data_IF_711901533174
#
_entry.id   IF_711901533174
#
_cell.length_a   1.000
_cell.length_b   1.000
_cell.length_c   1.000
_cell.angle_alpha   90.00
_cell.angle_beta   90.00
_cell.angle_gamma   90.00
#
_symmetry.space_group_name_H-M   'P 1'
#
loop_
_entity.id
_entity.type
_entity.pdbx_description
1 polymer ?
#
# COMPACT_ATOMS: atom_id res chain seq x y z
N UNK A 1 42.27 -18.57 -26.93
CA UNK A 1 41.59 -17.91 -26.02
C UNK A 1 40.82 -16.92 -26.44
N UNK A 2 40.99 -16.10 -27.57
CA UNK A 2 40.36 -14.99 -27.98
C UNK A 2 38.67 -15.47 -28.32
N UNK A 3 38.95 -16.46 -28.92
CA UNK A 3 37.14 -17.05 -29.48
C UNK A 3 36.26 -17.46 -27.95
N UNK A 4 37.08 -17.90 -26.77
CA UNK A 4 35.67 -17.54 -25.61
C UNK A 4 35.52 -16.91 -24.81
N UNK A 5 36.65 -15.86 -25.19
CA UNK A 5 36.11 -14.83 -24.52
C UNK A 5 35.40 -14.06 -25.18
N UNK A 6 34.74 -14.04 -26.77
CA UNK A 6 33.98 -13.44 -27.20
C UNK A 6 32.48 -13.97 -27.21
N UNK A 7 32.71 -15.68 -26.58
CA UNK A 7 31.33 -16.37 -26.63
C UNK A 7 30.53 -16.20 -25.38
N UNK A 8 31.68 -15.81 -23.93
CA UNK A 8 31.36 -15.90 -22.70
C UNK A 8 30.66 -13.89 -22.61
N UNK A 9 31.07 -13.15 -23.41
CA UNK A 9 30.95 -12.14 -22.83
C UNK A 9 29.05 -12.27 -24.00
N UNK A 10 29.36 -12.69 -24.99
CA UNK A 10 28.00 -12.70 -25.74
C UNK A 10 26.37 -13.60 -25.05
N UNK A 11 26.55 -14.48 -24.17
CA UNK A 11 26.07 -15.33 -23.00
C UNK A 11 25.77 -14.51 -21.89
N UNK A 12 26.74 -13.47 -21.27
CA UNK A 12 26.52 -12.52 -20.36
C UNK A 12 25.59 -11.29 -20.91
N UNK A 13 25.42 -10.73 -21.95
CA UNK A 13 24.40 -9.72 -22.56
C UNK A 13 23.50 -10.44 -22.73
N UNK A 14 23.38 -11.54 -23.43
CA UNK A 14 22.00 -12.26 -23.64
C UNK A 14 21.27 -12.17 -22.96
N UNK A 15 22.11 -12.88 -21.21
CA UNK A 15 21.37 -13.44 -19.88
C UNK A 15 20.99 -11.98 -19.01
N UNK A 16 21.91 -10.74 -19.62
CA UNK A 16 21.52 -9.44 -18.56
C UNK A 16 20.14 -8.77 -19.36
N UNK A 17 20.10 -8.70 -21.03
CA UNK A 17 19.31 -8.51 -21.77
C UNK A 17 17.68 -9.51 -21.17
N UNK A 18 17.57 -11.15 -21.12
CA UNK A 18 17.01 -11.39 -20.52
C UNK A 18 16.12 -11.01 -19.14
N UNK A 19 17.09 -10.57 -18.25
CA UNK A 19 16.41 -10.36 -17.23
C UNK A 19 16.00 -8.91 -16.92
N UNK A 20 16.36 -8.04 -17.90
CA UNK A 20 16.07 -6.70 -17.53
C UNK A 20 14.42 -6.85 -18.79
N UNK A 21 14.33 -7.73 -19.50
CA UNK A 21 13.17 -7.44 -19.73
C UNK A 21 12.02 -8.39 -19.17
N UNK A 22 12.37 -9.22 -18.28
CA UNK A 22 11.76 -10.08 -17.08
C UNK A 22 11.21 -8.89 -16.37
N UNK A 23 12.34 -8.12 -15.30
CA UNK A 23 12.39 -6.94 -14.82
C UNK A 23 11.37 -6.07 -15.18
N UNK A 24 11.00 -5.39 -17.11
CA UNK A 24 10.50 -4.60 -17.46
C UNK A 24 8.68 -4.93 -17.34
N UNK A 25 8.72 -6.56 -17.63
CA UNK A 25 7.54 -7.28 -17.58
C UNK A 25 7.02 -6.91 -16.12
N UNK A 26 7.34 -7.34 -15.31
CA UNK A 26 7.48 -7.65 -13.95
C UNK A 26 6.34 -6.06 -13.63
N UNK A 27 6.62 -5.47 -14.14
CA UNK A 27 6.69 -3.59 -13.89
C UNK A 27 5.42 -3.53 -14.50
N UNK A 28 5.40 -3.55 -15.72
CA UNK A 28 4.66 -3.50 -16.64
C UNK A 28 3.12 -4.80 -16.14
N UNK A 29 3.38 -5.90 -15.42
CA UNK A 29 2.19 -6.79 -15.06
C UNK A 29 1.69 -6.04 -13.68
N UNK A 30 2.05 -5.28 -13.24
CA UNK A 30 1.82 -4.66 -11.55
C UNK A 30 0.80 -3.83 -11.76
N UNK A 31 0.53 -2.96 -12.85
CA UNK A 31 -0.20 -1.89 -13.52
C UNK A 31 -1.41 -2.46 -13.87
N UNK A 32 -1.35 -3.77 -14.48
CA UNK A 32 -2.62 -3.73 -15.33
C UNK A 32 -3.84 -4.17 -14.67
N UNK A 33 -5.03 -3.38 -15.25
CA UNK A 33 -6.45 -3.37 -15.46
C UNK A 33 -7.07 -4.04 -16.05
N UNK A 34 -8.46 -4.76 -15.81
CA UNK A 34 -9.09 -5.33 -16.73
C UNK A 34 -9.25 -4.57 -17.93
N UNK A 35 -9.88 -5.70 -19.04
CA UNK A 35 -10.24 -5.04 -20.40
C UNK A 35 -11.74 -3.87 -19.73
N UNK A 36 -12.47 -4.37 -18.41
CA UNK A 36 -13.29 -3.78 -18.47
C UNK A 36 -13.49 -3.01 -17.21
N UNK A 37 -12.20 -1.89 -16.58
CA UNK A 37 -12.09 -1.78 -15.40
C UNK A 37 -13.91 -1.47 -14.93
N UNK A 38 -13.77 -1.52 -13.62
CA UNK A 38 -14.63 -1.02 -12.35
C UNK A 38 -13.69 -0.73 -11.21
N UNK A 39 -13.76 0.69 -10.77
CA UNK A 39 -12.78 1.28 -10.27
C UNK A 39 -13.85 1.19 -9.06
N UNK A 40 -13.08 1.23 -7.90
CA UNK A 40 -13.46 1.25 -6.94
C UNK A 40 -12.34 1.78 -5.64
N UNK A 41 -12.27 2.40 -4.38
CA UNK A 41 -11.70 3.16 -3.79
C UNK A 41 -11.87 2.88 -2.15
N UNK A 42 -10.64 2.75 -1.54
CA UNK A 42 -10.53 2.81 -0.15
C UNK A 42 -9.06 4.28 0.44
N UNK A 43 -9.17 4.14 1.70
CA UNK A 43 -8.21 4.98 2.02
C UNK A 43 -7.36 4.58 3.21
N UNK A 44 -6.01 3.86 3.34
CA UNK A 44 -5.38 3.27 4.05
C UNK A 44 -4.67 3.89 4.94
N UNK A 45 -4.30 3.90 6.35
CA UNK A 45 -3.58 4.56 7.20
C UNK A 45 -2.68 3.30 7.84
N UNK A 46 -1.18 3.32 7.81
CA UNK A 46 -0.23 2.24 7.76
C UNK A 46 1.01 2.77 8.29
N UNK A 47 0.82 3.90 9.24
CA UNK A 47 2.26 4.36 9.26
C UNK A 47 2.68 5.45 8.48
N UNK A 48 4.32 5.62 8.26
CA UNK A 48 4.43 6.43 6.67
C UNK A 48 4.02 6.08 5.73
N UNK A 49 3.27 7.24 5.31
CA UNK A 49 2.26 6.77 4.03
C UNK A 49 3.64 6.43 2.59
N UNK A 50 5.08 6.95 2.43
CA UNK A 50 5.96 6.46 1.83
C UNK A 50 5.92 4.96 1.27
N UNK A 51 6.10 4.23 2.19
CA UNK A 51 5.99 2.43 2.51
C UNK A 51 4.22 2.21 1.95
N UNK A 52 3.56 2.82 2.39
CA UNK A 52 1.99 1.92 1.82
C UNK A 52 2.19 2.40 0.60
N UNK A 53 2.37 3.69 -0.13
CA UNK A 53 2.05 4.10 -1.52
C UNK A 53 3.15 3.50 -1.90
N UNK A 54 4.60 2.83 -1.83
CA UNK A 54 5.16 2.24 -2.86
C UNK A 54 5.04 0.99 -2.83
N UNK A 55 4.46 0.00 -1.78
CA UNK A 55 4.37 -1.08 -1.81
C UNK A 55 2.78 -1.50 -2.86
N UNK A 56 1.93 -0.71 -2.09
CA UNK A 56 0.49 -0.55 -3.03
C UNK A 56 0.85 -0.51 -4.66
N UNK A 57 1.62 0.74 -4.96
CA UNK A 57 1.95 0.87 -6.81
C UNK A 57 2.60 -0.33 -7.34
N UNK A 58 2.78 -1.75 -6.53
CA UNK A 58 3.46 -2.92 -6.87
C UNK A 58 2.20 -3.94 -7.14
N UNK A 59 0.68 -3.97 -6.75
CA UNK A 59 -0.17 -4.95 -6.90
C UNK A 59 -1.04 -4.47 -7.89
N UNK A 60 -1.11 -5.85 -8.71
CA UNK A 60 -1.97 -5.48 -9.44
C UNK A 60 -3.61 -5.21 -9.60
N UNK A 61 -4.01 -4.26 -10.66
CA UNK A 61 -5.33 -3.75 -10.21
C UNK A 61 -5.33 -2.49 -9.91
N UNK A 62 -4.18 -2.11 -8.78
CA UNK A 62 -3.81 -0.49 -8.44
C UNK A 62 -3.95 -0.15 -9.69
N UNK A 63 -4.93 1.14 -9.84
CA UNK A 63 -4.55 1.93 -10.94
C UNK A 63 -4.27 3.21 -10.42
N UNK A 64 -4.39 3.72 -9.24
CA UNK A 64 -3.90 5.00 -8.79
C UNK A 64 -3.91 5.17 -6.92
N UNK A 65 -2.76 5.84 -6.91
CA UNK A 65 -1.92 6.28 -5.73
C UNK A 65 -2.22 7.58 -5.32
N UNK A 66 -2.33 8.45 -3.92
CA UNK A 66 -2.17 8.98 -3.52
C UNK A 66 -2.19 9.82 -2.40
N UNK A 67 -1.24 9.93 -1.53
CA UNK A 67 -0.87 9.97 -0.11
C UNK A 67 -1.39 11.48 0.36
N UNK A 68 -2.05 11.38 1.67
CA UNK A 68 -2.28 12.43 2.01
C UNK A 68 -2.85 12.53 3.55
N UNK A 69 -3.39 13.27 3.81
CA UNK A 69 -3.85 13.32 5.92
C UNK A 69 -4.99 13.08 5.74
N UNK A 70 -5.99 12.54 6.82
CA UNK A 70 -6.89 12.22 6.80
C UNK A 70 -7.67 12.12 8.25
N UNK A 71 -8.78 12.28 8.25
CA UNK A 71 -9.64 11.95 9.94
C UNK A 71 -8.91 12.98 11.41
N UNK A 72 -8.47 13.93 10.72
CA UNK A 72 -8.50 15.08 11.53
C UNK A 72 -9.41 15.95 12.27
N UNK A 73 -8.62 16.64 13.08
CA UNK A 73 -10.14 17.61 13.92
C UNK A 73 -10.04 18.72 12.79
N UNK A 74 -9.46 19.35 12.12
CA UNK A 74 -9.71 20.45 11.28
C UNK A 74 -9.99 19.96 9.79
N UNK A 75 -10.73 20.74 8.89
CA UNK A 75 -10.61 20.52 7.37
C UNK A 75 -8.96 20.73 6.30
N UNK A 76 -8.36 21.10 7.42
CA UNK A 76 -7.18 21.97 6.97
C UNK A 76 -6.19 21.38 7.59
N UNK A 77 -4.90 20.53 6.76
CA UNK A 77 -3.48 20.39 7.36
C UNK A 77 -2.51 20.60 6.39
N UNK A 78 -1.22 20.58 6.97
CA UNK A 78 0.14 20.28 6.15
C UNK A 78 0.88 19.48 6.92
N UNK A 79 2.16 19.39 6.56
CA UNK A 79 3.17 18.37 6.88
C UNK A 79 3.13 18.63 8.44
N UNK A 80 3.20 20.22 8.33
CA UNK A 80 4.00 20.73 9.49
C UNK A 80 3.08 21.06 11.08
N UNK A 81 1.31 20.65 10.63
CA UNK A 81 0.66 20.75 11.37
C UNK A 81 -0.15 19.45 11.86
N UNK A 82 0.22 18.42 10.76
CA UNK A 82 -0.20 16.99 10.71
C UNK A 82 -0.47 16.44 12.32
N UNK A 83 0.17 16.74 13.49
CA UNK A 83 0.07 16.07 14.91
C UNK A 83 -0.85 17.20 15.55
N UNK A 84 -0.94 18.60 15.02
CA UNK A 84 -2.06 19.58 15.88
C UNK A 84 -3.08 19.28 15.42
N UNK A 85 -3.35 19.28 14.23
CA UNK A 85 -4.86 18.59 13.58
C UNK A 85 -4.97 17.34 13.70
N UNK A 86 -4.87 16.53 14.07
CA UNK A 86 -4.42 15.00 14.76
C UNK A 86 -5.41 14.00 13.31
N UNK A 87 -4.95 14.91 12.49
CA UNK A 87 -4.33 13.53 11.25
C UNK A 87 -4.24 12.94 11.04
N UNK A 88 -4.44 11.51 10.41
CA UNK A 88 -3.29 10.80 10.11
C UNK A 88 -2.79 10.68 8.63
N UNK A 89 -1.91 10.18 8.42
CA UNK A 89 -0.86 9.87 7.45
C UNK A 89 -1.71 9.08 6.57
N UNK A 90 -2.24 8.75 5.12
CA UNK A 90 -3.04 8.25 4.48
C UNK A 90 -3.33 7.52 3.14
N UNK A 91 -2.83 6.69 2.37
CA UNK A 91 -2.97 6.37 1.15
C UNK A 91 -4.25 6.35 0.35
N UNK A 92 -5.05 7.46 -0.16
CA UNK A 92 -5.61 7.41 -1.30
C UNK A 92 -5.62 5.92 -2.29
N UNK A 93 -6.26 5.01 -2.33
CA UNK A 93 -6.28 4.14 -3.25
C UNK A 93 -7.12 3.93 -4.14
N UNK A 94 -6.96 3.76 -5.34
CA UNK A 94 -8.08 3.43 -6.37
C UNK A 94 -7.71 2.46 -7.22
N UNK A 95 -8.37 1.33 -7.47
CA UNK A 95 -8.32 0.25 -7.99
C UNK A 95 -9.25 -0.57 -8.66
N UNK A 96 -8.86 -1.67 -9.68
CA UNK A 96 -9.91 -2.28 -10.36
C UNK A 96 -10.25 -3.61 -9.95
N UNK A 97 -11.92 -3.42 -9.21
CA UNK A 97 -12.18 -4.94 -8.81
C UNK A 97 -12.60 -5.99 -9.47
N UNK A 98 -12.69 -6.14 -10.84
CA UNK A 98 -12.11 -7.02 -11.38
C UNK A 98 -11.02 -7.48 -11.65
N UNK A 99 -9.89 -6.98 -10.97
CA UNK A 99 -8.22 -7.74 -11.32
C UNK A 99 -7.96 -7.89 -9.55
N UNK A 100 -8.34 -7.03 -8.76
CA UNK A 100 -7.89 -7.11 -6.83
C UNK A 100 -9.11 -6.84 -6.14
N UNK A 101 -9.64 -7.52 -5.66
CA UNK A 101 -11.01 -7.06 -4.59
C UNK A 101 -10.67 -6.78 -3.67
N UNK A 102 -11.51 -6.06 -2.91
CA UNK A 102 -11.25 -5.29 -1.33
C UNK A 102 -10.60 -6.36 -0.53
N UNK A 103 -11.24 -7.54 -0.36
CA UNK A 103 -10.39 -8.46 0.62
C UNK A 103 -8.82 -8.66 0.93
N UNK A 104 -8.69 -8.63 -0.93
CA UNK A 104 -7.51 -8.77 -1.32
C UNK A 104 -6.75 -7.58 -0.98
N UNK A 105 -7.16 -6.25 -0.91
CA UNK A 105 -6.57 -4.98 -1.07
C UNK A 105 -6.39 -4.81 0.46
N UNK A 106 -7.34 -5.90 1.41
CA UNK A 106 -7.70 -5.30 3.19
C UNK A 106 -6.61 -6.52 3.39
N UNK A 107 -5.74 -7.60 2.78
CA UNK A 107 -5.15 -8.51 3.28
C UNK A 107 -3.97 -7.94 2.69
N UNK A 108 -3.26 -7.52 1.80
CA UNK A 108 -2.14 -6.81 1.75
C UNK A 108 -1.59 -5.93 2.65
N UNK A 109 -2.83 -4.42 3.24
CA UNK A 109 -2.43 -3.99 3.73
C UNK A 109 -2.22 -4.34 5.56
N UNK A 110 -3.18 -5.36 5.42
CA UNK A 110 -2.61 -6.47 7.25
C UNK A 110 -1.37 -6.63 7.24
N UNK A 111 -1.16 -7.18 6.25
CA UNK A 111 0.54 -7.78 5.82
C UNK A 111 1.43 -7.13 6.24
N UNK A 112 1.06 -5.80 5.39
CA UNK A 112 2.32 -4.91 5.90
C UNK A 112 2.35 -3.77 6.84
N UNK A 113 1.68 -4.11 7.84
CA UNK A 113 1.17 -3.50 9.60
C UNK A 113 1.33 -3.76 10.71
N UNK A 114 1.92 -3.34 11.91
CA UNK A 114 1.62 -4.10 13.30
C UNK A 114 -0.04 -4.09 12.99
N UNK A 115 -0.65 -4.69 13.04
CA UNK A 115 -2.24 -4.28 13.71
C UNK A 115 -2.39 -3.75 14.91
N UNK A 116 -1.90 -4.38 15.70
CA UNK A 116 -1.57 -4.29 17.28
C UNK A 116 -1.37 -3.15 17.95
N UNK A 117 -0.36 -2.22 17.31
CA UNK A 117 0.33 -1.08 17.79
C UNK A 117 -0.12 0.13 17.82
N UNK A 118 -0.30 0.55 18.63
CA UNK A 118 -1.34 1.85 18.88
C UNK A 118 -0.10 3.06 18.44
N UNK A 119 -0.80 4.24 17.75
CA UNK A 119 -0.41 5.25 17.45
C UNK A 119 1.32 5.04 16.90
N UNK A 120 1.79 3.70 16.37
CA UNK A 120 3.12 3.22 15.92
C UNK A 120 2.97 2.22 14.66
N UNK A 121 4.12 2.89 13.94
CA UNK A 121 4.43 1.92 12.90
C UNK A 121 5.88 1.86 13.06
N UNK A 122 6.44 0.41 12.60
CA UNK A 122 8.15 0.33 13.05
C UNK A 122 9.01 1.34 13.43
N UNK A 123 9.24 1.90 13.20
CA UNK A 123 10.16 3.18 14.19
C UNK A 123 9.06 4.82 13.90
N UNK A 124 8.50 4.72 13.47
CA UNK A 124 7.62 5.98 13.42
C UNK A 124 6.44 6.11 14.47
N UNK A 125 6.86 7.40 15.23
CA UNK A 125 5.76 6.99 16.84
C UNK A 125 4.91 8.58 16.50
N UNK A 126 3.66 8.70 16.76
CA UNK A 126 2.84 9.46 16.99
C UNK A 126 1.39 8.97 16.47
N UNK A 127 0.18 10.19 16.75
CA UNK A 127 -1.32 9.87 16.27
C UNK A 127 -1.33 9.85 14.49
N UNK A 128 -0.61 10.63 14.33
CA UNK A 128 -0.20 10.52 12.78
C UNK A 128 0.20 9.51 12.01
N UNK A 129 0.58 8.22 12.89
CA UNK A 129 1.16 6.96 12.44
C UNK A 129 0.44 6.21 12.91
N UNK A 130 -0.99 5.85 13.19
CA UNK A 130 -1.78 5.34 13.26
C UNK A 130 -2.28 4.75 12.46
N UNK A 131 -2.91 3.38 12.56
CA UNK A 131 -3.58 2.55 11.25
C UNK A 131 -4.89 2.65 11.34
N UNK A 132 -5.38 2.33 10.27
CA UNK A 132 -6.98 2.70 9.98
C UNK A 132 -7.18 2.62 8.67
N UNK A 133 -8.51 2.06 8.34
CA UNK A 133 -9.19 1.51 6.98
C UNK A 133 -10.43 3.06 6.85
N UNK A 134 -10.89 3.78 5.81
CA UNK A 134 -11.09 4.71 6.19
C UNK A 134 -12.53 4.76 4.48
N UNK A 135 -13.81 4.31 5.03
CA UNK A 135 -14.31 4.39 3.57
C UNK A 135 -15.64 5.53 3.37
N UNK A 136 -15.85 5.65 2.41
CA UNK A 136 -16.59 6.93 1.54
C UNK A 136 -18.14 6.21 0.90
N UNK A 137 -18.30 5.10 1.26
CA UNK A 137 -19.89 4.25 1.34
C UNK A 137 -19.63 3.28 2.11
N UNK A 138 -20.99 2.59 2.99
CA UNK A 138 -21.72 1.66 3.60
C UNK A 138 -21.14 0.39 3.80
N UNK A 139 -21.25 0.04 2.42
CA UNK A 139 -20.44 -1.36 1.55
C UNK A 139 -19.49 -1.33 1.86
N UNK A 140 -18.42 -0.82 1.49
CA UNK A 140 -17.09 -0.70 1.38
C UNK A 140 -16.48 -1.26 3.28
N UNK A 141 -17.68 0.11 3.85
CA UNK A 141 -17.09 -0.04 5.68
C UNK A 141 -17.82 -1.60 6.11
N UNK A 142 -18.87 -2.01 5.58
CA UNK A 142 -19.13 -3.30 6.11
C UNK A 142 -18.53 -4.66 5.52
N UNK A 143 -17.78 -4.95 4.25
CA UNK A 143 -17.01 -5.64 3.95
C UNK A 143 -15.69 -5.36 5.45
N UNK A 144 -15.17 -3.74 5.26
CA UNK A 144 -13.90 -3.19 6.21
C UNK A 144 -14.22 -4.38 7.68
N UNK A 145 -14.81 -3.83 7.98
CA UNK A 145 -16.13 -4.58 9.63
C UNK A 145 -15.82 -6.06 9.42
N UNK A 146 -16.22 -6.71 8.38
CA UNK A 146 -16.34 -8.26 8.52
C UNK A 146 -14.98 -8.81 8.30
N UNK A 147 -14.36 -8.10 8.00
CA UNK A 147 -12.38 -8.68 7.76
C UNK A 147 -12.03 -8.15 8.75
N UNK A 148 -11.96 -7.38 9.96
CA UNK A 148 -11.48 -6.84 10.72
C UNK A 148 -12.03 -7.80 11.95
N UNK A 149 -13.28 -8.06 12.02
CA UNK A 149 -13.59 -8.99 12.80
C UNK A 149 -12.99 -10.49 12.81
N UNK A 150 -12.87 -10.73 11.51
CA UNK A 150 -12.71 -12.30 11.49
C UNK A 150 -10.94 -12.41 11.95
N UNK A 151 -9.94 -11.27 11.72
CA UNK A 151 -8.89 -11.01 12.03
C UNK A 151 -8.70 -11.32 13.76
N UNK A 152 -9.56 -10.20 14.07
CA UNK A 152 -9.79 -10.12 15.68
C UNK A 152 -9.77 -11.73 16.49
N UNK A 153 -11.16 -12.36 15.42
CA UNK A 153 -11.03 -13.98 16.02
C UNK A 153 -10.27 -14.79 16.25
N UNK A 154 -9.25 -14.58 15.70
CA UNK A 154 -7.79 -15.13 14.97
C UNK A 154 -6.97 -14.66 16.26
N UNK A 155 -6.75 -13.21 16.58
CA UNK A 155 -5.64 -12.88 17.47
C UNK A 155 -5.84 -12.43 18.49
N UNK A 156 -4.87 -12.94 19.77
CA UNK A 156 -5.13 -12.84 21.39
C UNK A 156 -4.85 -10.74 21.22
N UNK A 157 -4.34 -10.53 21.08
CA UNK A 157 -4.64 -8.85 21.25
C UNK A 157 -5.55 -8.26 20.48
N UNK A 158 -5.87 -7.14 21.02
CA UNK A 158 -6.64 -6.31 20.48
C UNK A 158 -5.95 -5.98 18.93
N UNK A 159 -7.18 -6.07 18.05
CA UNK A 159 -6.65 -5.16 17.03
C UNK A 159 -6.79 -3.47 17.07
N UNK A 160 -5.84 -2.75 16.45
CA UNK A 160 -5.96 -1.23 17.19
C UNK A 160 -6.09 -0.30 15.73
N UNK A 161 -6.51 -1.23 14.85
CA UNK A 161 -7.02 -0.79 13.33
C UNK A 161 -8.14 0.46 13.37
N UNK A 162 -7.99 1.60 12.72
CA UNK A 162 -9.54 2.03 13.34
C UNK A 162 -10.23 1.69 12.11
N UNK A 163 -11.43 1.33 12.10
CA UNK A 163 -12.59 2.08 10.95
C UNK A 163 -13.34 2.50 11.24
N UNK A 164 -13.96 3.91 10.31
CA UNK A 164 -14.37 5.15 10.12
C UNK A 164 -14.26 5.73 8.59
N UNK A 165 -15.91 6.24 8.34
CA UNK A 165 -15.86 6.99 7.41
C UNK A 165 -15.22 8.11 7.18
N UNK A 166 -14.48 8.04 6.49
CA UNK A 166 -13.74 9.24 5.58
C UNK A 166 -14.06 10.52 5.92
N UNK A 167 -13.37 11.78 6.29
CA UNK A 167 -13.43 12.94 6.96
C UNK A 167 -12.24 13.72 6.43
N UNK A 168 -12.41 14.54 5.81
CA UNK A 168 -11.82 15.91 5.19
C UNK A 168 -9.99 15.54 4.88
N UNK A 169 -10.33 14.38 3.41
CA UNK A 169 -8.91 14.40 2.93
C UNK A 169 -8.03 15.18 2.35
N UNK A 170 -6.65 15.76 2.62
CA UNK A 170 -6.15 16.37 2.63
C UNK A 170 -4.89 15.90 1.57
N UNK A 171 -4.65 16.20 0.52
CA UNK A 171 -3.46 15.77 -0.32
C UNK A 171 -2.13 16.61 0.33
N UNK A 172 -1.12 15.65 0.20
CA UNK A 172 -0.32 15.71 1.12
C UNK A 172 0.56 16.74 -0.60
N UNK A 173 1.42 17.48 -0.16
CA UNK A 173 2.25 18.11 -0.58
C UNK A 173 3.50 17.14 -2.05
N UNK A 174 3.52 17.97 -2.98
CA UNK A 174 4.06 16.87 -4.29
C UNK A 174 5.44 16.27 -3.93
N UNK A 175 6.19 16.52 -2.92
CA UNK A 175 7.57 16.38 -2.57
C UNK A 175 6.93 14.84 -1.84
N UNK A 176 6.16 14.83 -1.23
CA UNK A 176 5.86 13.14 -0.90
C UNK A 176 5.07 12.34 -1.86
N UNK A 177 4.41 12.32 -2.94
CA UNK A 177 4.22 11.84 -3.91
C UNK A 177 5.36 11.37 -4.67
N UNK A 178 4.76 9.27 -4.68
CA UNK A 178 5.59 9.02 -5.01
C UNK A 178 6.91 9.14 -4.99
N UNK A 179 7.27 8.99 -3.57
CA UNK A 179 8.15 9.45 -2.95
C UNK A 179 9.76 8.15 -2.92
N UNK A 180 9.16 6.99 -3.05
CA UNK A 180 10.17 6.00 -2.90
C UNK A 180 10.55 5.73 -4.61
N UNK A 181 9.64 6.19 -5.29
CA UNK A 181 10.19 6.21 -6.85
C UNK A 181 11.48 7.24 -7.42
N UNK A 182 10.59 8.78 -6.54
CA UNK A 182 11.78 9.77 -6.92
C UNK A 182 13.13 9.44 -5.60
N UNK A 183 13.19 8.50 -4.50
CA UNK A 183 14.18 8.47 -3.69
C UNK A 183 14.29 6.29 -3.54
N UNK A 184 15.17 5.76 -3.80
CA UNK A 184 14.73 4.26 -4.20
C UNK A 184 15.57 3.88 -3.30
N UNK A 185 16.11 4.48 -2.42
CA UNK A 185 17.04 4.12 -1.03
C UNK A 185 16.53 5.56 0.21
N UNK A 186 15.60 5.80 -0.10
CA UNK A 186 14.41 6.60 0.82
C UNK A 186 14.12 5.85 2.34
N UNK A 187 13.69 5.98 3.12
CA UNK A 187 13.35 5.22 4.56
C UNK A 187 12.19 4.68 4.11
N UNK A 188 11.70 3.66 4.34
CA UNK A 188 10.72 2.60 4.17
C UNK A 188 11.12 1.59 5.26
N UNK A 189 9.86 1.63 6.17
CA UNK A 189 9.68 0.35 7.20
C UNK A 189 9.00 -0.70 6.67
N UNK A 190 8.68 -0.59 6.01
CA UNK A 190 8.03 -1.65 5.01
C UNK A 190 8.65 -2.76 3.83
N UNK A 191 8.60 -4.00 4.09
CA UNK A 191 9.06 -4.36 3.05
C UNK A 191 8.28 -4.67 1.65
N UNK A 192 9.31 -3.94 1.05
CA UNK A 192 8.16 -3.95 -1.10
C UNK A 192 8.56 -5.02 -1.64
N UNK A 193 8.98 -6.03 -1.27
CA UNK A 193 8.98 -7.44 -2.04
C UNK A 193 8.18 -8.13 -1.68
N UNK A 194 7.14 -7.98 -0.20
CA UNK A 194 6.25 -8.57 0.20
C UNK A 194 4.77 -8.43 -1.26
N UNK A 195 4.84 -7.45 -2.24
CA UNK A 195 4.01 -7.39 -2.69
C UNK A 195 3.86 -8.03 -3.93
N UNK A 196 4.96 -8.94 -4.07
CA UNK A 196 4.91 -10.16 -5.27
C UNK A 196 4.82 -11.59 -4.27
N UNK A 197 4.96 -11.58 -2.99
CA UNK A 197 4.17 -12.80 -2.45
C UNK A 197 2.82 -13.13 -2.59
N UNK A 198 2.34 -13.85 -3.32
CA UNK A 198 0.87 -14.70 -3.31
C UNK A 198 0.50 -14.28 -1.96
N UNK A 199 -0.77 -13.76 -1.83
CA UNK A 199 -1.85 -14.13 -0.10
C UNK A 199 -1.74 -15.30 -0.58
N UNK A 200 -2.00 -15.59 1.13
CA UNK A 200 -2.15 -16.90 1.78
C UNK A 200 -4.05 -17.13 1.62
N UNK A 201 -4.55 -18.34 1.39
CA UNK A 201 -5.78 -18.11 1.06
C UNK A 201 -6.63 -17.69 2.36
N UNK A 202 -5.91 -18.84 3.61
CA UNK A 202 -6.74 -18.08 5.20
C UNK A 202 -6.22 -16.43 5.27
N UNK A 203 -6.06 -15.64 4.67
CA UNK A 203 -5.75 -14.66 4.99
C UNK A 203 -6.66 -13.48 4.36
N UNK A 204 -7.25 -14.34 2.75
CA UNK A 204 -8.34 -13.62 2.21
C UNK A 204 -9.66 -13.32 2.88
N UNK A 205 -10.01 -14.45 3.84
CA UNK A 205 -11.26 -14.82 4.04
C UNK A 205 -12.07 -15.51 3.22
N UNK A 206 -13.01 -16.00 3.38
CA UNK A 206 -14.02 -16.57 2.25
C UNK A 206 -15.59 -16.17 2.57
#
# INVERSE_FOLDING_TARGET
>A
MKKIVGVLVLIAIGLYLSLSVEAEKVEEEAVRVSDNPVFEEIYLAGGCFWGVEGYFQRIPGVYQTEVGYANGLTDKTDYQHIKDTGHAEVLYLKYDKNTVTLPEILAHYYRIIDPFSYHKQGNDVGSQYRTGIYYTDEATGEVAKAFLEEKQKAAKEKIQIELQPLKNFVVAEDYHQDYLKKNPFGYCHIDLDLAYVPLDREVIGH
#
